data_IF_640078421265
#
_entry.id   IF_640078421265
#
_cell.length_a   1.000
_cell.length_b   1.000
_cell.length_c   1.000
_cell.angle_alpha   90.00
_cell.angle_beta   90.00
_cell.angle_gamma   90.00
#
_symmetry.space_group_name_H-M   'P 1'
#
loop_
_entity.id
_entity.type
_entity.pdbx_description
1 polymer ?
#
# COMPACT_ATOMS: atom_id res chain seq x y z
N UNK A 1 17.64 43.71 40.07
CA UNK A 1 16.79 43.32 39.77
C UNK A 1 16.87 42.55 38.54
N UNK A 2 16.93 43.72 37.72
CA UNK A 2 16.81 43.48 36.34
C UNK A 2 18.00 42.98 35.61
N UNK A 3 18.77 42.41 36.08
CA UNK A 3 20.00 41.42 35.75
C UNK A 3 19.97 40.10 36.53
N UNK A 4 19.12 40.16 37.49
CA UNK A 4 19.05 38.64 37.68
C UNK A 4 17.22 38.23 36.82
N UNK A 5 16.68 38.87 36.51
CA UNK A 5 15.73 38.32 35.80
C UNK A 5 15.88 37.52 33.99
N UNK A 6 17.06 38.19 33.76
CA UNK A 6 17.58 38.26 32.94
C UNK A 6 18.32 37.40 32.68
N UNK A 7 19.20 36.58 33.82
CA UNK A 7 19.77 35.25 34.17
C UNK A 7 18.91 34.06 34.38
N UNK A 8 17.77 34.13 34.58
CA UNK A 8 16.50 33.46 34.45
C UNK A 8 15.90 33.18 33.50
N UNK A 9 15.60 34.14 32.70
CA UNK A 9 15.57 34.17 31.61
C UNK A 9 16.27 33.50 30.87
N UNK A 10 17.42 33.87 30.48
CA UNK A 10 18.80 32.57 29.67
C UNK A 10 19.26 31.20 30.31
N UNK A 11 19.05 30.79 31.49
CA UNK A 11 18.40 29.87 31.84
C UNK A 11 17.32 28.89 31.78
N UNK A 12 16.29 30.12 31.62
CA UNK A 12 14.88 29.28 31.06
C UNK A 12 15.42 28.62 29.55
N UNK A 13 15.57 29.33 28.73
CA UNK A 13 15.95 29.10 27.42
C UNK A 13 17.21 28.03 27.01
N UNK A 14 18.58 28.26 28.02
CA UNK A 14 19.14 26.57 27.88
C UNK A 14 18.68 25.73 28.46
N UNK A 15 17.60 25.72 29.33
CA UNK A 15 16.70 24.25 29.95
C UNK A 15 15.48 23.80 28.45
N UNK A 16 15.35 24.70 28.54
CA UNK A 16 13.81 24.40 27.01
C UNK A 16 15.08 23.90 25.88
N UNK A 17 15.73 24.98 25.29
CA UNK A 17 16.76 24.14 24.32
C UNK A 17 17.18 22.80 24.30
N UNK A 18 17.99 22.79 25.97
CA UNK A 18 18.73 21.08 26.14
C UNK A 18 17.34 20.38 26.63
N UNK A 19 16.09 20.26 26.51
CA UNK A 19 14.77 19.30 26.26
C UNK A 19 14.52 19.39 24.49
N UNK A 20 14.86 20.40 24.01
CA UNK A 20 14.50 20.15 22.21
C UNK A 20 15.13 19.35 21.78
N UNK A 21 16.45 19.51 22.09
CA UNK A 21 17.66 18.57 21.27
C UNK A 21 17.17 17.24 21.30
N UNK A 22 18.14 16.40 20.90
CA UNK A 22 18.24 14.62 21.07
C UNK A 22 19.25 14.69 21.98
N UNK A 23 19.13 13.27 22.83
CA UNK A 23 19.43 13.02 23.92
C UNK A 23 20.70 12.38 23.23
N UNK A 24 22.35 12.52 24.10
CA UNK A 24 23.37 12.09 23.58
C UNK A 24 23.40 10.84 23.34
N UNK A 25 22.94 9.92 23.70
CA UNK A 25 22.98 8.46 23.31
C UNK A 25 21.61 7.88 22.56
N UNK A 26 20.99 9.06 21.63
CA UNK A 26 20.40 8.71 20.42
C UNK A 26 20.63 7.39 19.58
N UNK A 27 19.07 6.61 19.20
CA UNK A 27 19.74 5.14 18.81
C UNK A 27 19.63 5.53 17.80
N UNK A 28 20.39 5.80 16.71
CA UNK A 28 20.64 5.78 15.51
C UNK A 28 20.63 4.26 14.59
N UNK A 29 20.11 4.43 13.68
CA UNK A 29 20.64 3.45 12.57
C UNK A 29 19.16 2.30 12.91
N UNK A 30 18.31 2.37 14.15
CA UNK A 30 17.24 1.60 14.90
C UNK A 30 15.96 2.00 14.53
N UNK A 31 15.03 1.09 14.04
CA UNK A 31 13.77 1.58 13.73
C UNK A 31 12.77 1.21 14.73
N UNK A 32 11.89 2.42 15.19
CA UNK A 32 10.82 2.63 15.86
C UNK A 32 9.45 2.47 15.46
N UNK A 33 9.01 1.32 15.71
CA UNK A 33 7.88 0.79 15.19
C UNK A 33 6.70 1.07 16.14
N UNK A 34 5.69 1.80 15.67
CA UNK A 34 4.13 2.34 16.24
C UNK A 34 3.07 1.45 15.42
N UNK A 35 2.40 0.59 16.56
CA UNK A 35 1.35 -0.50 16.31
C UNK A 35 0.18 0.13 15.99
N UNK A 36 -0.86 -0.11 15.30
CA UNK A 36 -2.13 -0.01 14.95
C UNK A 36 -2.62 0.34 16.29
N UNK A 37 -3.65 1.25 16.35
CA UNK A 37 -4.29 1.33 17.87
C UNK A 37 -3.15 2.40 18.95
N UNK A 38 -1.84 2.26 18.71
CA UNK A 38 -1.19 3.17 20.13
C UNK A 38 -1.61 4.52 20.09
N UNK A 39 -1.67 4.73 21.47
CA UNK A 39 -2.28 6.13 21.83
C UNK A 39 -0.92 7.23 21.75
N UNK A 40 -1.03 8.53 21.57
CA UNK A 40 0.15 9.23 21.98
C UNK A 40 0.57 9.21 23.20
N UNK A 41 0.30 9.08 24.52
CA UNK A 41 1.32 9.01 25.58
C UNK A 41 1.86 7.57 25.84
N UNK A 42 1.54 6.39 24.55
CA UNK A 42 2.54 4.90 24.63
C UNK A 42 3.46 5.26 23.87
N UNK A 43 3.42 6.22 22.91
CA UNK A 43 4.33 6.27 21.58
C UNK A 43 5.37 7.08 22.47
N UNK A 44 5.02 8.31 23.61
CA UNK A 44 5.39 9.31 24.10
C UNK A 44 6.54 8.22 25.47
N UNK A 45 6.12 7.67 25.65
CA UNK A 45 6.63 6.88 26.72
C UNK A 45 7.38 5.90 25.88
N UNK A 46 7.58 5.05 24.99
CA UNK A 46 8.35 4.42 24.62
C UNK A 46 9.30 4.96 24.07
N UNK A 47 9.36 6.43 23.40
CA UNK A 47 10.24 6.88 22.62
C UNK A 47 11.40 7.74 24.02
N UNK A 48 11.07 7.84 24.77
CA UNK A 48 11.82 8.53 26.09
C UNK A 48 12.43 7.08 26.23
N UNK A 49 11.97 5.90 26.98
CA UNK A 49 12.49 5.13 27.12
C UNK A 49 13.64 4.08 26.06
N UNK A 50 13.42 4.42 24.82
CA UNK A 50 14.56 3.82 23.86
C UNK A 50 15.49 5.39 23.51
N UNK A 51 15.69 6.77 24.62
CA UNK A 51 16.25 7.58 24.32
C UNK A 51 16.02 8.62 23.34
N UNK A 52 15.11 8.63 22.49
CA UNK A 52 14.98 9.18 21.23
C UNK A 52 14.40 10.44 21.62
N UNK A 53 13.78 10.59 22.57
CA UNK A 53 13.40 12.01 23.06
C UNK A 53 14.07 12.04 24.93
N UNK A 54 14.08 13.63 25.44
CA UNK A 54 14.48 13.57 26.60
C UNK A 54 13.46 14.34 27.26
N UNK A 55 11.88 14.63 26.78
CA UNK A 55 11.05 15.56 27.38
C UNK A 55 9.48 14.61 26.45
N UNK A 56 8.76 14.28 27.26
CA UNK A 56 7.50 13.26 26.81
C UNK A 56 6.45 14.41 26.91
N UNK A 57 6.12 15.54 27.77
CA UNK A 57 5.48 16.39 27.57
C UNK A 57 5.87 17.61 26.74
N UNK A 58 6.80 17.81 26.10
CA UNK A 58 7.24 18.44 24.80
C UNK A 58 6.81 17.76 23.64
N UNK A 59 7.35 16.57 23.29
CA UNK A 59 6.57 15.36 21.99
C UNK A 59 5.17 15.73 21.89
N UNK A 60 4.42 15.44 23.16
CA UNK A 60 3.26 15.34 23.24
C UNK A 60 2.62 16.94 22.88
N UNK A 61 3.09 17.64 23.24
CA UNK A 61 2.28 19.19 22.64
C UNK A 61 3.05 19.40 21.15
N UNK A 62 3.93 18.96 21.15
CA UNK A 62 4.23 19.09 19.49
C UNK A 62 2.88 17.98 18.59
N UNK A 63 2.97 17.10 19.08
CA UNK A 63 2.10 16.15 18.22
C UNK A 63 0.66 16.75 17.96
N UNK A 64 0.30 17.32 19.24
CA UNK A 64 -1.11 18.15 19.39
C UNK A 64 -1.30 19.45 18.38
N UNK A 65 -0.30 20.40 18.60
CA UNK A 65 0.15 21.18 17.59
C UNK A 65 -0.02 20.98 16.04
N UNK A 66 0.16 19.68 15.77
CA UNK A 66 0.32 19.75 14.22
C UNK A 66 -0.56 18.78 13.86
N UNK A 67 -1.32 18.19 14.68
CA UNK A 67 -2.26 17.75 14.39
C UNK A 67 -3.52 17.37 15.19
N UNK A 68 -3.41 17.11 16.33
CA UNK A 68 -3.69 16.29 17.37
C UNK A 68 -3.60 14.77 17.96
N UNK A 69 -3.92 14.22 18.86
CA UNK A 69 -3.83 12.96 19.45
C UNK A 69 -4.24 12.26 18.62
N UNK A 70 -5.24 11.90 17.40
CA UNK A 70 -5.37 11.14 16.45
C UNK A 70 -4.37 10.99 15.19
N UNK A 71 -3.72 11.79 14.84
CA UNK A 71 -2.78 11.90 14.12
C UNK A 71 -1.51 11.29 13.87
N UNK A 72 -1.45 10.40 15.00
CA UNK A 72 -0.34 9.56 14.92
C UNK A 72 -0.56 8.25 14.03
N UNK A 73 0.35 8.04 13.22
CA UNK A 73 0.69 7.27 11.83
C UNK A 73 1.29 6.26 11.93
N UNK A 74 0.55 4.82 12.45
CA UNK A 74 0.77 3.67 12.77
C UNK A 74 1.85 3.29 11.43
N UNK A 75 2.88 2.95 11.82
CA UNK A 75 3.92 2.78 10.39
C UNK A 75 5.63 2.26 11.67
N UNK A 76 6.57 1.91 10.84
CA UNK A 76 7.85 1.69 11.18
C UNK A 76 8.81 2.96 11.03
N UNK A 77 9.35 3.50 11.65
CA UNK A 77 10.13 4.97 11.31
C UNK A 77 11.27 4.59 11.90
N UNK A 78 12.38 4.43 10.65
CA UNK A 78 13.75 4.37 10.91
C UNK A 78 14.65 5.92 11.82
N UNK A 79 15.31 5.69 12.57
CA UNK A 79 16.30 6.67 13.44
C UNK A 79 17.36 7.38 12.64
N UNK A 80 17.48 7.25 11.08
CA UNK A 80 18.82 7.65 10.72
C UNK A 80 19.65 8.74 11.29
N UNK A 81 18.46 9.44 11.67
CA UNK A 81 20.24 11.22 12.46
C UNK A 81 19.30 11.19 13.37
N UNK A 82 20.18 12.08 14.39
CA UNK A 82 19.92 12.31 15.86
C UNK A 82 19.05 13.58 14.91
N UNK A 83 17.94 13.71 15.75
CA UNK A 83 16.32 14.58 15.35
C UNK A 83 16.31 15.37 16.77
N UNK A 84 15.77 16.90 16.81
CA UNK A 84 14.69 17.05 17.90
C UNK A 84 13.67 16.74 17.81
N UNK A 85 12.80 17.13 19.48
CA UNK A 85 11.79 16.66 19.60
C UNK A 85 10.82 17.01 18.03
N UNK A 86 10.71 18.13 17.98
CA UNK A 86 9.86 18.51 17.11
C UNK A 86 10.10 18.19 15.81
N UNK A 87 11.46 17.21 15.29
CA UNK A 87 11.63 16.50 14.15
C UNK A 87 10.81 15.12 14.37
N UNK A 88 10.59 14.87 15.59
CA UNK A 88 10.05 13.24 15.46
C UNK A 88 8.90 13.68 15.43
N UNK A 89 8.03 14.65 16.51
CA UNK A 89 7.19 14.87 16.11
C UNK A 89 6.53 14.66 15.06
N UNK A 90 6.91 15.79 14.08
CA UNK A 90 6.12 15.94 12.84
C UNK A 90 6.46 14.92 12.18
N UNK A 91 7.87 14.05 12.15
CA UNK A 91 7.57 12.53 11.02
C UNK A 91 6.51 11.72 11.32
N UNK A 92 6.33 11.52 12.91
CA UNK A 92 4.98 10.69 13.22
C UNK A 92 4.10 11.01 12.70
N UNK A 93 3.62 12.54 12.60
CA UNK A 93 2.53 12.97 12.31
C UNK A 93 1.94 12.94 11.17
N UNK A 94 3.23 13.36 9.79
CA UNK A 94 3.11 13.39 8.64
C UNK A 94 3.54 11.69 8.08
N UNK A 95 3.84 10.89 8.66
CA UNK A 95 4.38 9.58 8.10
C UNK A 95 5.81 9.18 7.59
N UNK A 96 6.53 10.24 7.97
CA UNK A 96 7.62 10.58 7.15
C UNK A 96 8.59 9.33 7.77
N UNK A 97 8.80 7.97 7.52
CA UNK A 97 9.11 6.53 7.87
C UNK A 97 10.94 6.58 7.77
N UNK A 98 11.03 7.40 6.13
CA UNK A 98 12.61 7.78 6.09
C UNK A 98 13.18 6.20 5.85
N UNK A 99 12.37 5.25 5.96
CA UNK A 99 12.79 3.67 5.38
C UNK A 99 12.33 3.47 4.03
N UNK A 100 12.99 3.24 2.92
CA UNK A 100 13.28 2.58 1.45
C UNK A 100 11.97 1.13 1.24
N UNK A 101 11.22 2.56 0.71
CA UNK A 101 9.91 1.16 0.29
C UNK A 101 10.59 -0.30 -0.70
N UNK A 102 9.96 -1.61 -0.29
CA UNK A 102 10.51 -2.41 -1.13
C UNK A 102 9.90 -2.67 -2.66
N UNK A 103 10.08 -3.08 -3.27
CA UNK A 103 9.94 -3.06 -4.60
C UNK A 103 9.16 -4.81 -4.91
N UNK A 104 7.58 -4.54 -5.20
CA UNK A 104 7.22 -5.87 -5.30
C UNK A 104 6.34 -6.11 -6.68
N UNK A 105 6.97 -6.33 -7.66
CA UNK A 105 6.74 -6.95 -9.02
C UNK A 105 5.54 -7.96 -9.18
N UNK A 106 3.92 -7.81 -9.39
CA UNK A 106 3.41 -9.02 -9.83
C UNK A 106 3.21 -8.94 -11.35
N UNK A 107 3.35 -10.18 -11.95
CA UNK A 107 3.30 -10.74 -13.26
C UNK A 107 1.97 -10.43 -13.55
N UNK A 108 2.01 -10.42 -15.38
CA UNK A 108 0.56 -10.65 -15.79
C UNK A 108 0.25 -12.06 -15.87
N UNK A 109 -1.32 -12.38 -15.40
CA UNK A 109 -1.57 -14.03 -15.57
C UNK A 109 -1.35 -14.29 -13.95
N UNK A 110 -0.89 -13.89 -12.98
CA UNK A 110 -1.62 -13.83 -11.75
C UNK A 110 -2.34 -13.74 -11.22
N UNK A 111 -3.51 -15.19 -10.54
CA UNK A 111 -5.05 -14.90 -9.80
C UNK A 111 -4.55 -14.10 -8.44
N UNK A 112 -5.41 -14.11 -7.93
CA UNK A 112 -5.54 -13.79 -6.58
C UNK A 112 -4.65 -14.69 -5.52
N UNK A 113 -4.33 -15.59 -5.79
CA UNK A 113 -4.29 -16.65 -4.27
C UNK A 113 -2.23 -16.33 -5.12
N UNK A 114 -1.71 -16.16 -5.86
CA UNK A 114 -0.45 -16.12 -6.59
C UNK A 114 -0.16 -14.77 -5.96
N UNK A 115 -1.17 -14.11 -6.12
CA UNK A 115 -0.89 -11.88 -5.59
C UNK A 115 -0.39 -12.61 -3.99
N UNK A 116 -1.64 -13.14 -3.83
CA UNK A 116 -1.60 -13.19 -1.63
C UNK A 116 -0.41 -13.65 -1.56
N UNK A 117 0.58 -15.13 -1.58
CA UNK A 117 1.49 -15.21 -2.05
C UNK A 117 2.25 -14.43 -2.05
N UNK A 118 2.62 -13.63 -3.08
CA UNK A 118 3.87 -12.87 -3.23
C UNK A 118 4.32 -11.85 -2.07
N UNK A 119 2.80 -11.32 -1.48
CA UNK A 119 2.65 -9.96 -0.43
C UNK A 119 2.83 -11.09 0.70
N UNK A 120 2.56 -11.75 1.16
CA UNK A 120 3.09 -12.43 2.44
C UNK A 120 4.32 -13.11 2.55
N UNK A 121 5.22 -13.21 1.56
CA UNK A 121 6.25 -13.83 1.40
C UNK A 121 7.14 -12.18 1.33
N UNK A 122 6.44 -11.10 1.50
CA UNK A 122 7.01 -9.75 1.66
C UNK A 122 7.04 -8.76 2.41
N UNK A 123 6.11 -8.74 2.71
CA UNK A 123 4.98 -7.47 4.01
C UNK A 123 5.02 -8.45 5.62
N UNK A 124 5.00 -7.91 6.28
CA UNK A 124 5.45 -8.66 7.77
C UNK A 124 3.60 -8.23 8.29
N UNK A 125 3.24 -7.46 7.61
CA UNK A 125 1.81 -7.31 8.43
C UNK A 125 0.67 -7.69 7.62
N UNK A 126 1.28 -8.44 6.81
CA UNK A 126 0.16 -8.97 5.80
C UNK A 126 -0.89 -9.91 6.33
N UNK A 127 -2.16 -9.90 6.15
CA UNK A 127 -2.79 -11.02 6.78
C UNK A 127 -3.48 -11.74 5.58
N UNK A 128 -3.16 -12.91 4.23
CA UNK A 128 -3.36 -13.77 3.26
C UNK A 128 -4.57 -14.06 3.45
N UNK A 129 -4.90 -14.73 4.53
CA UNK A 129 -6.25 -15.38 4.35
C UNK A 129 -7.51 -14.12 4.31
N UNK A 130 -7.28 -12.88 4.71
CA UNK A 130 -8.02 -12.08 4.67
C UNK A 130 -8.10 -11.18 3.34
N UNK A 131 -7.09 -10.94 2.98
CA UNK A 131 -6.70 -10.39 1.22
C UNK A 131 -7.60 -11.21 0.65
N UNK A 132 -7.06 -12.86 0.71
CA UNK A 132 -7.88 -13.41 -0.19
C UNK A 132 -9.62 -13.50 -0.08
N UNK A 133 -9.69 -13.36 1.32
CA UNK A 133 -11.43 -13.33 1.42
C UNK A 133 -11.84 -11.95 0.58
N UNK A 134 -11.10 -10.66 0.90
CA UNK A 134 -11.44 -9.66 0.46
C UNK A 134 -11.28 -8.81 -0.75
N UNK A 135 -10.21 -10.01 -1.99
CA UNK A 135 -9.91 -9.99 -2.65
C UNK A 135 -10.89 -10.72 -4.11
N UNK A 136 -11.42 -11.51 -3.70
CA UNK A 136 -12.40 -12.92 -4.13
C UNK A 136 -13.23 -11.98 -5.36
N UNK A 137 -13.59 -11.28 -4.99
CA UNK A 137 -14.67 -10.97 -5.90
C UNK A 137 -14.10 -9.54 -6.80
N UNK A 138 -12.83 -9.42 -6.69
CA UNK A 138 -11.94 -7.89 -7.55
C UNK A 138 -10.76 -9.11 -8.49
N UNK A 139 -11.02 -10.24 -8.66
CA UNK A 139 -9.95 -11.00 -9.70
C UNK A 139 -10.15 -10.23 -11.38
N UNK A 140 -9.21 -10.63 -12.00
CA UNK A 140 -8.98 -9.09 -13.36
C UNK A 140 -9.04 -7.39 -12.58
N UNK A 141 -9.25 -7.27 -11.43
CA UNK A 141 -8.91 -6.06 -11.15
C UNK A 141 -7.81 -5.31 -10.13
N UNK A 142 -6.74 -6.48 -9.84
CA UNK A 142 -6.10 -6.03 -8.86
C UNK A 142 -4.57 -5.54 -10.25
N UNK A 143 -4.47 -5.24 -10.68
CA UNK A 143 -3.88 -4.54 -11.86
C UNK A 143 -2.28 -5.56 -11.76
N UNK A 144 -1.53 -5.78 -12.87
CA UNK A 144 -0.36 -6.35 -12.70
C UNK A 144 0.80 -5.03 -12.43
N UNK A 145 1.65 -5.05 -11.91
CA UNK A 145 2.83 -3.52 -12.03
C UNK A 145 3.80 -4.33 -11.17
N UNK A 146 4.40 -3.31 -10.90
CA UNK A 146 5.69 -3.08 -10.33
C UNK A 146 4.93 -1.76 -8.95
N UNK A 147 5.12 -2.46 -7.94
CA UNK A 147 4.74 -1.38 -6.76
C UNK A 147 5.73 -1.23 -5.78
N UNK A 148 5.68 -0.07 -5.51
CA UNK A 148 6.50 0.12 -3.64
C UNK A 148 5.53 -0.01 -2.60
N UNK A 149 5.53 -0.87 -1.67
CA UNK A 149 5.50 -0.74 -0.57
C UNK A 149 6.39 -0.81 0.76
N UNK A 150 5.96 -0.79 2.17
CA UNK A 150 6.39 -0.57 3.54
C UNK A 150 6.66 -2.40 4.24
N UNK A 151 7.74 -2.62 4.48
CA UNK A 151 7.10 -3.81 5.12
C UNK A 151 6.26 -4.05 6.46
N UNK A 152 6.09 -2.96 6.46
CA UNK A 152 4.43 -3.09 7.48
C UNK A 152 3.33 -2.57 7.00
N UNK A 153 3.35 -2.39 5.48
CA UNK A 153 2.10 -2.18 4.92
C UNK A 153 1.40 -3.63 5.24
N UNK A 154 0.24 -3.33 5.17
CA UNK A 154 -1.38 -4.47 5.02
C UNK A 154 -1.64 -4.85 4.26
N UNK A 155 -2.58 -5.94 3.87
CA UNK A 155 -3.59 -6.56 3.04
C UNK A 155 -4.59 -5.27 2.30
N UNK A 156 -5.15 -4.54 3.08
CA UNK A 156 -5.42 -3.15 3.03
C UNK A 156 -5.44 -2.26 2.04
N UNK A 157 -4.19 -1.66 2.88
CA UNK A 157 -3.08 -1.20 1.48
C UNK A 157 -2.46 -1.26 0.77
N UNK A 158 -2.73 -2.98 0.27
CA UNK A 158 -2.24 -3.31 -0.85
C UNK A 158 -3.34 -3.56 -1.90
N UNK A 159 -4.34 -4.07 -1.22
CA UNK A 159 -5.95 -4.36 -2.25
C UNK A 159 -6.30 -2.61 -2.61
N UNK A 160 -6.11 -2.01 -1.98
CA UNK A 160 -6.20 -0.59 -1.82
C UNK A 160 -5.28 0.26 -3.62
N UNK A 161 -3.71 0.02 -3.14
CA UNK A 161 -3.11 0.28 -4.29
C UNK A 161 -3.15 0.30 -5.34
N UNK A 162 -3.59 -1.70 -5.35
CA UNK A 162 -3.79 -2.66 -7.11
C UNK A 162 -4.94 -2.11 -7.37
N UNK A 163 -6.08 -1.98 -6.90
CA UNK A 163 -7.06 -0.95 -7.45
C UNK A 163 -7.07 0.20 -8.06
N UNK A 164 -6.62 1.37 -7.22
CA UNK A 164 -6.27 2.45 -7.67
C UNK A 164 -5.58 2.61 -9.05
N UNK A 165 -4.48 1.57 -8.97
CA UNK A 165 -3.81 1.38 -10.26
C UNK A 165 -4.92 0.79 -11.27
N UNK A 166 -5.32 -0.02 -10.79
CA UNK A 166 -6.60 -0.88 -12.29
C UNK A 166 -7.29 0.54 -12.79
N UNK A 167 -7.87 1.00 -11.99
CA UNK A 167 -9.03 2.82 -12.07
C UNK A 167 -8.24 3.40 -12.72
N UNK A 168 -6.69 3.80 -12.34
CA UNK A 168 -5.95 4.42 -13.56
C UNK A 168 -5.95 4.02 -14.64
N UNK A 169 -5.39 3.07 -14.57
CA UNK A 169 -5.85 2.64 -16.53
C UNK A 169 -6.88 2.34 -16.97
N UNK A 170 -7.76 1.69 -16.21
CA UNK A 170 -9.41 1.44 -17.11
C UNK A 170 -9.98 2.46 -17.66
N UNK A 171 -9.99 3.81 -16.79
CA UNK A 171 -10.86 4.66 -16.86
C UNK A 171 -10.67 5.58 -18.25
N UNK A 172 -9.44 5.60 -18.93
CA UNK A 172 -9.16 6.19 -19.82
C UNK A 172 -10.17 5.45 -21.18
N UNK A 173 -9.92 4.36 -20.93
CA UNK A 173 -10.58 2.91 -21.72
C UNK A 173 -12.39 2.93 -21.85
N UNK A 174 -12.98 3.71 -20.99
CA UNK A 174 -14.39 3.29 -20.44
C UNK A 174 -15.17 3.57 -21.55
N UNK A 175 -14.58 5.27 -22.28
CA UNK A 175 -15.78 5.50 -23.19
C UNK A 175 -15.59 4.62 -24.66
N UNK A 176 -14.61 4.07 -24.73
CA UNK A 176 -14.24 2.80 -26.00
C UNK A 176 -14.83 1.85 -25.61
N UNK A 177 -14.80 1.03 -24.60
CA UNK A 177 -15.78 0.41 -24.02
C UNK A 177 -17.13 0.08 -24.29
N UNK A 178 -17.81 1.01 -23.49
CA UNK A 178 -19.22 1.42 -24.26
C UNK A 178 -19.46 1.81 -25.28
N UNK A 179 -18.56 2.19 -26.11
CA UNK A 179 -18.89 2.28 -27.95
C UNK A 179 -18.95 0.67 -28.75
N UNK A 180 -18.06 0.14 -27.83
CA UNK A 180 -17.96 -1.61 -28.28
C UNK A 180 -19.29 -2.05 -27.88
N UNK A 181 -20.43 -1.40 -27.12
CA UNK A 181 -21.84 -2.25 -26.35
C UNK A 181 -20.85 -3.33 -25.77
N UNK A 182 -20.00 -3.38 -25.22
CA UNK A 182 -19.70 -4.41 -23.85
C UNK A 182 -19.30 -3.52 -22.55
N UNK A 183 -18.58 -4.77 -22.02
CA UNK A 183 -19.40 -4.81 -20.47
C UNK A 183 -17.64 -4.40 -20.25
N UNK A 184 -16.99 -3.78 -18.66
CA UNK A 184 -15.70 -3.73 -18.40
C UNK A 184 -15.03 -5.36 -18.20
N UNK A 185 -16.51 -5.69 -17.54
CA UNK A 185 -15.94 -7.81 -17.15
C UNK A 185 -16.12 -8.60 -18.32
N UNK A 186 -16.61 -8.14 -19.79
CA UNK A 186 -15.72 -8.57 -20.64
C UNK A 186 -15.06 -8.46 -21.19
N UNK A 187 -14.50 -7.25 -21.54
CA UNK A 187 -13.16 -6.97 -22.05
C UNK A 187 -12.16 -7.48 -21.10
N UNK A 188 -12.06 -7.38 -20.18
CA UNK A 188 -11.27 -7.51 -18.92
C UNK A 188 -11.38 -9.49 -18.75
N UNK A 189 -12.19 -10.52 -19.11
CA UNK A 189 -12.31 -11.38 -19.18
C UNK A 189 -11.23 -12.01 -20.99
N UNK A 190 -11.97 -11.40 -21.74
CA UNK A 190 -11.07 -11.54 -23.44
C UNK A 190 -9.89 -11.33 -22.96
N UNK A 191 -9.22 -10.34 -22.41
CA UNK A 191 -7.72 -9.88 -22.41
C UNK A 191 -6.93 -10.82 -21.70
N UNK A 192 -7.76 -11.87 -20.84
CA UNK A 192 -6.95 -12.80 -19.93
C UNK A 192 -7.16 -13.93 -20.78
N UNK A 193 -7.97 -13.78 -21.65
CA UNK A 193 -8.01 -15.53 -22.85
C UNK A 193 -6.75 -15.08 -23.50
N UNK A 194 -6.91 -13.60 -24.17
CA UNK A 194 -5.96 -13.21 -25.55
C UNK A 194 -4.94 -13.55 -24.83
N UNK A 195 -4.09 -13.10 -23.32
CA UNK A 195 -2.76 -13.17 -22.66
C UNK A 195 -2.51 -14.69 -22.70
N UNK A 196 -3.82 -15.89 -22.57
CA UNK A 196 -3.17 -17.11 -22.16
C UNK A 196 -2.78 -17.78 -23.57
N UNK A 197 -3.16 -17.32 -24.56
CA UNK A 197 -3.39 -17.95 -26.12
C UNK A 197 -2.45 -17.50 -27.05
N UNK A 198 -1.99 -15.61 -26.00
CA UNK A 198 -1.05 -15.32 -27.08
C UNK A 198 0.51 -15.37 -26.95
N UNK A 199 1.39 -15.70 -28.12
CA UNK A 199 2.75 -15.74 -28.09
C UNK A 199 3.73 -14.74 -28.45
N UNK A 200 3.43 -13.03 -28.12
CA UNK A 200 3.52 -12.03 -27.89
C UNK A 200 2.64 -11.18 -28.70
N UNK A 201 3.44 -9.75 -28.88
CA UNK A 201 2.06 -8.57 -29.60
C UNK A 201 1.13 -8.85 -30.66
N UNK A 202 2.37 -9.50 -31.38
CA UNK A 202 1.73 -9.75 -32.64
C UNK A 202 0.52 -10.32 -33.25
N UNK A 203 0.66 -11.06 -31.99
CA UNK A 203 -0.73 -12.10 -32.05
C UNK A 203 -1.85 -11.88 -31.46
N UNK A 204 -1.90 -10.88 -30.30
CA UNK A 204 -2.89 -10.44 -29.41
C UNK A 204 -4.19 -10.13 -30.28
N UNK A 205 -3.89 -8.90 -31.09
CA UNK A 205 -4.48 -8.76 -32.27
C UNK A 205 -5.80 -9.76 -32.95
N UNK A 206 -4.99 -10.77 -33.51
CA UNK A 206 -5.79 -11.83 -34.46
C UNK A 206 -6.28 -12.61 -33.12
N UNK A 207 -5.94 -13.12 -32.69
CA UNK A 207 -6.81 -14.14 -31.55
C UNK A 207 -7.77 -13.31 -30.90
N UNK A 208 -7.83 -11.99 -30.30
CA UNK A 208 -8.55 -11.09 -29.98
C UNK A 208 -9.79 -11.13 -30.64
N UNK A 209 -9.36 -10.59 -32.20
CA UNK A 209 -10.59 -10.73 -33.25
C UNK A 209 -11.24 -12.10 -33.51
N UNK A 210 -10.60 -13.57 -33.40
CA UNK A 210 -10.88 -14.43 -33.42
C UNK A 210 -11.85 -15.13 -32.47
N UNK A 211 -11.38 -15.06 -31.29
CA UNK A 211 -11.94 -15.16 -30.10
C UNK A 211 -13.69 -14.18 -29.80
N UNK A 212 -14.12 -12.88 -30.14
CA UNK A 212 -14.73 -12.11 -30.34
C UNK A 212 -15.74 -12.63 -31.90
N UNK A 213 -14.92 -13.40 -32.85
CA UNK A 213 -16.14 -13.62 -33.98
C UNK A 213 -16.72 -15.18 -33.81
N UNK A 214 -16.20 -15.62 -32.82
CA UNK A 214 -16.88 -17.04 -32.31
C UNK A 214 -17.54 -16.51 -31.16
N UNK A 215 -17.60 -15.99 -30.58
CA UNK A 215 -18.69 -15.42 -29.43
C UNK A 215 -19.62 -15.48 -30.14
N UNK A 216 -19.67 -14.14 -31.17
CA UNK A 216 -20.69 -13.32 -32.19
C UNK A 216 -21.65 -14.52 -33.08
N UNK A 217 -20.86 -15.65 -33.34
CA UNK A 217 -21.82 -16.37 -34.02
C UNK A 217 -22.31 -17.50 -33.49
N UNK A 218 -21.95 -17.86 -31.80
CA UNK A 218 -22.64 -18.49 -30.78
C UNK A 218 -21.09 -19.73 -30.88
N UNK A 219 -20.08 -19.63 -31.45
CA UNK A 219 -18.95 -20.60 -31.27
C UNK A 219 -18.44 -20.98 -30.33
N UNK A 220 -18.11 -22.10 -30.04
CA UNK A 220 -17.24 -22.09 -28.58
C UNK A 220 -15.81 -21.63 -28.93
N UNK A 221 -15.16 -21.09 -27.83
CA UNK A 221 -13.66 -20.22 -27.80
C UNK A 221 -12.61 -21.15 -28.05
N UNK A 222 -12.88 -22.65 -27.33
CA UNK A 222 -11.96 -23.43 -27.88
C UNK A 222 -10.22 -23.13 -27.51
N UNK A 223 -10.24 -22.63 -26.21
CA UNK A 223 -8.87 -21.99 -25.70
C UNK A 223 -8.43 -23.17 -24.68
N UNK A 224 -7.18 -23.24 -24.74
CA UNK A 224 -6.41 -24.51 -23.50
C UNK A 224 -6.36 -23.81 -21.93
N UNK A 225 -7.64 -22.73 -21.77
CA UNK A 225 -7.95 -22.32 -20.31
C UNK A 225 -8.77 -23.84 -19.78
N UNK A 226 -8.28 -23.78 -18.35
CA UNK A 226 -9.19 -24.87 -17.80
C UNK A 226 -10.38 -24.74 -17.38
N UNK A 227 -11.79 -25.40 -17.54
CA UNK A 227 -12.65 -25.51 -17.25
C UNK A 227 -13.20 -24.17 -15.58
N UNK A 228 -12.01 -24.97 -15.00
CA UNK A 228 -12.05 -24.32 -13.52
C UNK A 228 -11.33 -22.84 -13.37
N UNK A 229 -10.80 -22.48 -14.22
CA UNK A 229 -10.25 -21.11 -14.71
C UNK A 229 -11.46 -20.51 -15.43
N UNK A 230 -12.24 -21.13 -15.69
CA UNK A 230 -13.48 -20.10 -16.54
C UNK A 230 -14.50 -19.73 -15.22
N UNK A 231 -14.72 -21.18 -14.59
CA UNK A 231 -15.53 -21.10 -13.37
C UNK A 231 -14.88 -19.65 -12.27
N UNK A 232 -14.01 -20.16 -11.88
CA UNK A 232 -13.04 -18.89 -10.64
C UNK A 232 -12.98 -17.50 -11.54
N UNK A 233 -12.84 -17.42 -12.83
CA UNK A 233 -13.13 -15.73 -13.43
C UNK A 233 -14.29 -15.43 -13.29
N UNK A 234 -15.62 -15.99 -13.48
CA UNK A 234 -16.76 -15.63 -13.53
C UNK A 234 -17.15 -15.40 -14.68
N UNK A 235 -16.88 -16.46 -15.96
CA UNK A 235 -17.56 -16.37 -17.27
C UNK A 235 -18.89 -16.56 -17.53
N UNK A 236 -19.48 -16.57 -18.18
CA UNK A 236 -20.46 -17.03 -18.62
C UNK A 236 -20.04 -18.32 -19.10
N UNK A 237 -21.39 -19.06 -18.50
CA UNK A 237 -20.95 -20.44 -18.79
C UNK A 237 -20.85 -21.05 -20.38
N UNK A 238 -19.67 -21.35 -20.91
CA UNK A 238 -19.82 -21.50 -22.32
C UNK A 238 -20.76 -21.94 -22.93
N UNK A 239 -21.02 -21.09 -23.94
CA UNK A 239 -22.46 -21.32 -24.53
C UNK A 239 -22.62 -22.52 -25.44
N UNK A 240 -21.80 -23.45 -25.62
CA UNK A 240 -21.66 -24.41 -26.32
C UNK A 240 -20.42 -25.25 -25.42
N UNK A 241 -21.11 -26.39 -25.06
CA UNK A 241 -20.23 -27.40 -24.25
C UNK A 241 -20.68 -27.95 -23.16
N UNK A 242 -21.53 -29.25 -23.73
CA UNK A 242 -22.30 -30.54 -23.28
C UNK A 242 -20.57 -31.37 -22.25
#
# INVERSE_FOLDING_TARGET
MRNIKLIILILCVVVLFYFLNAPVNFPKGTVFTINQGEGLRSVSYKLKELGVIRSRTLFEVFVIMYGGEKHIIPADYLLDNKATVYEIARRIESGERRLAPIKVTIPEGFNVNDVAEVFDAKLASFDKSKFIRDAVNLEGTLFPDTYHFFTDDNEVKVLKTMRDNYEKKINPLRSQISAMNKTEKEIIIMASLVEGEANGDSDREYIAGILWKRLSIGMALQVDVSPETYKSRGLPKNPIGN
#
